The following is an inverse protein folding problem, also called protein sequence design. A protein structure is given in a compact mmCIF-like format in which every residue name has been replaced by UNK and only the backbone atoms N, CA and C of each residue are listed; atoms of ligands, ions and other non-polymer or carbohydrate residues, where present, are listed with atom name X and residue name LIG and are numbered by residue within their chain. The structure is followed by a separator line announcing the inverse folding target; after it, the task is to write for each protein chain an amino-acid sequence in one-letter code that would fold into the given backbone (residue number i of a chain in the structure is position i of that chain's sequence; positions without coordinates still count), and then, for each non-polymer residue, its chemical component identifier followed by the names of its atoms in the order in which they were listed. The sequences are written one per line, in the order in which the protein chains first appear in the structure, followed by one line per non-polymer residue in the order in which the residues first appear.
data_IF_912354608248
#
_entry.id   IF_912354608248
#
_cell.length_a   1.000
_cell.length_b   1.000
_cell.length_c   1.000
_cell.angle_alpha   90.00
_cell.angle_beta   90.00
_cell.angle_gamma   90.00
#
_symmetry.space_group_name_H-M   'P 1'
#
loop_
_entity.id
_entity.type
_entity.pdbx_description
1 polymer ?
#
# COMPACT_ATOMS: atom_id res chain seq x y z
N UNK A 1 -8.19 8.29 7.88
CA UNK A 1 -7.94 8.10 8.80
C UNK A 1 -7.83 5.92 9.22
N UNK A 2 -9.05 5.62 8.95
CA UNK A 2 -9.03 3.85 8.89
C UNK A 2 -7.85 3.48 8.39
N UNK A 3 -7.10 3.86 6.99
CA UNK A 3 -6.14 3.92 6.71
C UNK A 3 -4.50 3.58 7.24
N UNK A 4 -4.64 4.99 8.07
CA UNK A 4 -3.52 5.39 8.83
C UNK A 4 -3.51 3.80 10.33
N UNK A 5 -4.89 3.69 10.62
CA UNK A 5 -5.20 2.80 11.69
C UNK A 5 -4.77 1.24 10.69
N UNK A 6 -4.91 0.65 10.06
CA UNK A 6 -4.56 -0.72 8.94
C UNK A 6 -3.05 -0.06 9.11
N UNK A 7 -2.53 0.91 8.56
CA UNK A 7 -0.90 0.87 8.10
C UNK A 7 0.08 0.70 9.36
N UNK A 8 -0.80 1.24 10.48
CA UNK A 8 0.42 1.09 11.84
C UNK A 8 0.33 -0.14 12.03
N UNK A 9 -1.06 -0.69 12.23
CA UNK A 9 -0.89 -2.54 12.19
C UNK A 9 -0.03 -3.09 11.50
N UNK A 10 -0.07 -2.55 9.92
CA UNK A 10 0.75 -3.55 9.26
C UNK A 10 2.59 -3.32 9.10
N UNK A 11 3.01 -1.90 9.61
CA UNK A 11 3.94 -1.05 10.25
C UNK A 11 4.84 -2.42 11.34
N UNK A 12 3.85 -2.84 12.19
CA UNK A 12 3.80 -3.30 13.32
C UNK A 12 4.29 -5.30 13.18
N UNK A 13 3.00 -5.21 12.64
CA UNK A 13 2.83 -7.22 12.55
C UNK A 13 2.78 -7.67 11.21
N UNK A 14 3.34 -7.04 10.10
CA UNK A 14 3.35 -7.86 8.56
C UNK A 14 4.67 -8.32 8.46
N UNK A 15 4.92 -9.75 8.00
CA UNK A 15 6.10 -10.27 7.71
C UNK A 15 6.48 -11.05 6.77
N UNK A 16 6.89 -12.17 6.95
CA UNK A 16 7.17 -13.30 5.97
C UNK A 16 6.26 -14.30 6.65
N UNK A 17 4.90 -14.92 6.30
CA UNK A 17 3.94 -15.58 6.78
C UNK A 17 4.67 -16.87 6.26
N UNK A 18 5.87 -17.36 6.15
CA UNK A 18 6.04 -18.60 5.71
C UNK A 18 7.43 -18.70 7.14
N UNK A 19 7.07 -17.93 7.80
CA UNK A 19 8.91 -17.47 8.73
C UNK A 19 8.08 -16.74 9.86
N UNK A 20 9.08 -17.13 11.37
CA UNK A 20 8.50 -16.99 12.85
C UNK A 20 8.39 -15.09 12.80
N UNK A 21 8.37 -14.99 13.61
CA UNK A 21 7.20 -15.02 14.27
C UNK A 21 5.82 -14.84 13.49
N UNK A 22 4.47 -15.69 13.65
CA UNK A 22 3.43 -15.79 13.07
C UNK A 22 2.48 -14.66 13.29
N UNK A 23 2.23 -13.90 12.15
CA UNK A 23 1.19 -12.66 12.47
C UNK A 23 -0.06 -13.07 12.76
N UNK A 24 -0.87 -11.91 14.11
CA UNK A 24 -2.15 -12.36 14.51
C UNK A 24 -2.90 -11.96 13.32
N UNK A 25 -3.32 -12.65 12.19
CA UNK A 25 -4.03 -12.16 11.17
C UNK A 25 -5.49 -12.62 11.55
N UNK A 26 -5.78 -13.70 12.35
CA UNK A 26 -7.10 -13.73 13.11
C UNK A 26 -7.51 -12.70 13.67
N UNK A 27 -6.90 -12.57 14.53
CA UNK A 27 -6.94 -11.07 15.58
C UNK A 27 -7.43 -9.51 14.76
N UNK A 28 -5.69 -9.90 13.59
CA UNK A 28 -6.14 -8.38 12.86
C UNK A 28 -7.34 -8.19 11.84
N UNK A 29 -8.07 -9.40 11.76
CA UNK A 29 -8.94 -9.32 10.60
C UNK A 29 -10.44 -9.76 11.32
N UNK A 30 -10.71 -9.56 12.65
CA UNK A 30 -12.20 -10.18 13.02
C UNK A 30 -12.48 -8.66 13.33
N UNK A 31 -14.54 -8.72 13.12
CA UNK A 31 -14.64 -7.68 13.66
C UNK A 31 -14.48 -7.26 14.69
N UNK A 32 -14.36 -7.68 15.67
CA UNK A 32 -14.23 -6.98 17.19
C UNK A 32 -13.30 -6.25 17.28
N UNK A 33 -12.38 -6.68 16.74
CA UNK A 33 -11.13 -5.91 16.59
C UNK A 33 -10.70 -4.25 15.39
N UNK A 34 -11.99 -4.81 14.29
CA UNK A 34 -11.94 -3.71 13.40
C UNK A 34 -12.73 -2.60 14.31
N UNK A 35 -14.23 -3.38 14.67
CA UNK A 35 -14.79 -2.16 15.62
C UNK A 35 -14.32 -1.25 17.06
N UNK A 36 -13.31 -2.09 17.50
CA UNK A 36 -12.46 -1.48 18.35
C UNK A 36 -11.56 -0.45 18.13
N UNK A 37 -10.85 -0.38 16.48
CA UNK A 37 -9.75 0.42 15.85
C UNK A 37 -10.95 1.52 15.08
N UNK A 38 -12.06 0.98 14.49
CA UNK A 38 -13.21 2.51 14.21
C UNK A 38 -13.54 3.29 15.32
N UNK A 39 -13.21 3.28 16.71
CA UNK A 39 -13.66 4.03 17.33
C UNK A 39 -12.74 5.30 18.02
N UNK A 40 -10.94 4.67 17.40
CA UNK A 40 -10.22 5.82 17.88
C UNK A 40 -10.19 6.82 16.59
N UNK A 41 -11.53 6.78 15.26
CA UNK A 41 -11.33 8.13 13.94
C UNK A 41 -12.11 8.68 14.54
N UNK A 42 -11.40 10.06 14.87
CA UNK A 42 -11.79 11.21 15.17
C UNK A 42 -12.31 12.10 13.87
N UNK A 43 -13.94 11.95 13.60
CA UNK A 43 -14.23 13.09 12.77
C UNK A 43 -13.72 14.94 12.49
N UNK A 44 -13.26 15.33 13.75
CA UNK A 44 -13.50 16.28 14.12
C UNK A 44 -11.58 16.74 13.74
N UNK A 45 -10.66 15.65 13.82
CA UNK A 45 -9.40 16.17 14.33
C UNK A 45 -8.88 14.64 13.77
N UNK A 46 -7.19 14.82 12.62
CA UNK A 46 -6.45 13.93 12.64
C UNK A 46 -5.53 13.47 13.73
N UNK A 47 -5.78 12.47 14.17
CA UNK A 47 -4.79 11.60 15.15
C UNK A 47 -3.17 11.52 14.10
N UNK A 48 -1.72 11.91 14.11
CA UNK A 48 -0.63 12.45 13.54
C UNK A 48 -0.24 11.36 14.05
N UNK A 49 0.17 11.17 15.60
CA UNK A 49 0.86 9.59 16.26
C UNK A 49 -0.01 8.62 16.35
N UNK A 50 -1.02 8.34 15.24
CA UNK A 50 -1.68 6.82 15.25
C UNK A 50 -0.28 5.60 15.93
N UNK A 51 -1.16 4.59 16.65
CA UNK A 51 -0.14 3.57 16.93
C UNK A 51 -0.93 1.70 16.48
N UNK A 52 -0.08 1.48 16.17
CA UNK A 52 -1.05 -0.32 16.09
C UNK A 52 -1.63 -0.43 17.27
N UNK A 53 -2.58 -1.19 16.96
CA UNK A 53 -3.61 -1.59 17.90
C UNK A 53 -2.89 -3.29 18.93
N UNK A 54 -3.44 -3.79 19.98
CA UNK A 54 -3.51 -5.26 20.67
C UNK A 54 -4.19 -6.09 19.57
N UNK A 55 -4.32 -7.00 18.23
CA UNK A 55 -4.99 -8.01 18.29
C UNK A 55 -5.34 -9.09 18.58
N UNK A 56 -4.22 -9.31 19.32
CA UNK A 56 -3.98 -11.00 20.20
C UNK A 56 -5.44 -11.17 21.33
N UNK A 57 -5.78 -10.33 22.04
CA UNK A 57 -7.18 -10.45 22.41
C UNK A 57 -8.07 -11.26 21.84
N UNK A 58 -8.04 -10.59 20.70
CA UNK A 58 -9.11 -10.99 19.70
C UNK A 58 -9.06 -12.32 19.01
N UNK A 59 -7.75 -13.12 19.13
CA UNK A 59 -7.51 -14.39 18.36
C UNK A 59 -7.38 -15.47 19.81
N UNK A 60 -7.41 -15.02 21.05
CA UNK A 60 -7.61 -15.49 22.25
C UNK A 60 -6.36 -15.82 22.89
N UNK A 61 -5.44 -14.59 22.03
CA UNK A 61 -3.77 -14.66 22.61
C UNK A 61 -3.52 -13.88 23.53
N UNK A 62 -1.84 -13.59 24.16
CA UNK A 62 -1.70 -12.68 24.73
C UNK A 62 -0.49 -12.48 23.43
N UNK A 63 -0.07 -10.95 23.63
CA UNK A 63 0.59 -10.43 22.66
C UNK A 63 2.07 -10.60 23.59
N UNK A 64 3.19 -11.21 22.81
CA UNK A 64 4.12 -11.35 23.03
C UNK A 64 5.38 -10.47 23.05
N UNK A 65 4.55 -9.26 22.10
CA UNK A 65 5.46 -8.05 21.76
C UNK A 65 4.87 -6.58 22.05
N UNK A 66 3.89 -6.96 23.37
CA UNK A 66 3.73 -5.83 24.03
C UNK A 66 4.50 -4.82 25.10
N UNK A 67 6.11 -5.14 24.70
CA UNK A 67 6.91 -4.09 25.16
C UNK A 67 7.58 -3.28 23.86
N UNK A 68 7.65 -3.36 22.78
CA UNK A 68 7.56 -3.30 21.76
C UNK A 68 6.74 -2.48 21.12
N UNK A 69 5.53 -2.93 21.33
CA UNK A 69 4.23 -1.68 21.10
C UNK A 69 4.38 -0.70 21.49
N UNK A 70 4.64 -0.84 22.72
CA UNK A 70 5.24 0.50 24.09
C UNK A 70 5.83 1.75 23.81
N UNK A 71 6.53 0.87 23.09
CA UNK A 71 7.78 1.42 22.63
C UNK A 71 7.69 2.42 21.05
N UNK A 72 6.70 2.04 20.36
CA UNK A 72 6.55 2.57 18.86
C UNK A 72 6.70 3.66 18.65
N UNK A 73 6.37 4.53 19.47
CA UNK A 73 6.85 6.40 19.55
C UNK A 73 8.01 6.92 19.92
N UNK A 74 9.02 5.57 20.28
CA UNK A 74 10.39 6.27 20.88
C UNK A 74 11.20 6.44 20.12
N UNK A 75 11.80 7.58 20.36
CA UNK A 75 12.48 8.15 19.04
C UNK A 75 14.14 7.00 18.45
N UNK A 76 14.28 6.81 17.38
CA UNK A 76 15.78 5.82 16.96
C UNK A 76 16.39 6.59 16.22
N UNK A 77 18.03 6.35 17.03
CA UNK A 77 19.23 6.89 16.43
C UNK A 77 18.82 6.70 14.83
N UNK A 78 18.93 7.82 13.80
CA UNK A 78 18.69 7.68 12.66
C UNK A 78 20.32 7.07 12.11
N UNK A 79 19.86 5.89 11.18
CA UNK A 79 21.59 4.73 10.92
C UNK A 79 22.28 5.80 9.45
N UNK A 80 23.47 5.63 9.81
CA UNK A 80 24.02 6.75 8.77
C UNK A 80 23.66 6.29 7.55
N UNK A 81 23.10 6.87 6.45
CA UNK A 81 23.71 7.01 5.41
C UNK A 81 25.06 6.76 4.32
N UNK A 82 25.33 5.19 3.95
CA UNK A 82 26.99 5.18 3.89
C UNK A 82 27.04 6.37 2.55
N UNK A 83 27.88 7.09 2.96
CA UNK A 83 28.56 7.91 1.99
C UNK A 83 29.27 7.16 0.93
N UNK A 84 28.36 7.30 -0.62
CA UNK A 84 28.64 7.23 -1.93
C UNK A 84 27.30 6.30 -2.73
N UNK A 85 26.23 6.35 -2.31
CA UNK A 85 25.20 5.97 -2.72
C UNK A 85 24.31 7.45 -3.23
N UNK A 86 24.51 7.42 -4.60
CA UNK A 86 23.66 9.19 -5.03
C UNK A 86 21.96 8.17 -3.94
N UNK A 87 21.54 8.83 -3.44
CA UNK A 87 20.23 8.36 -3.15
C UNK A 87 19.20 8.80 -3.94
N UNK A 88 18.52 7.03 -4.21
CA UNK A 88 17.26 7.00 -4.87
C UNK A 88 16.37 8.67 -4.87
N UNK A 89 16.27 9.45 -4.04
CA UNK A 89 15.62 10.36 -3.67
C UNK A 89 16.40 11.69 -4.26
N UNK A 90 17.55 11.81 -4.18
CA UNK A 90 18.48 12.50 -5.37
C UNK A 90 18.60 12.93 -6.81
N UNK A 91 18.05 11.94 -7.46
CA UNK A 91 17.66 11.78 -9.33
C UNK A 91 15.82 12.46 -8.59
N UNK A 92 15.89 14.03 -9.37
CA UNK A 92 14.50 14.46 -9.06
C UNK A 92 13.49 13.35 -9.70
N UNK A 93 13.64 13.05 -10.68
CA UNK A 93 12.50 11.67 -11.21
C UNK A 93 12.09 11.01 -10.29
N UNK A 94 12.98 10.94 -8.92
CA UNK A 94 12.89 9.40 -8.03
C UNK A 94 12.50 9.77 -6.89
N UNK A 95 12.31 11.19 -6.59
CA UNK A 95 11.89 11.96 -5.40
C UNK A 95 10.29 11.29 -4.81
N UNK A 96 9.78 10.53 -6.15
CA UNK A 96 8.88 9.74 -6.21
C UNK A 96 9.11 8.50 -5.48
N UNK A 97 9.92 7.57 -4.83
CA UNK A 97 10.43 6.85 -4.18
C UNK A 97 8.82 5.75 -3.32
N UNK A 98 8.53 6.78 -2.93
CA UNK A 98 7.00 6.35 -2.38
C UNK A 98 6.07 5.98 -3.46
N UNK A 99 5.89 6.45 -4.37
CA UNK A 99 5.12 5.87 -5.79
C UNK A 99 5.37 5.57 -6.86
N UNK A 100 6.97 4.93 -6.75
CA UNK A 100 7.68 4.50 -7.92
C UNK A 100 7.56 3.36 -7.63
N UNK A 101 8.16 2.79 -9.13
CA UNK A 101 9.10 1.48 -9.60
C UNK A 101 7.41 0.45 -9.77
N UNK A 102 7.89 -0.98 -10.21
CA UNK A 102 6.79 -1.81 -10.10
C UNK A 102 6.09 -1.94 -11.44
N UNK A 103 5.15 -2.68 -11.74
CA UNK A 103 4.02 -2.42 -13.07
C UNK A 103 2.95 -3.86 -12.58
N UNK A 104 2.03 -3.40 -13.46
CA UNK A 104 0.76 -4.54 -13.10
C UNK A 104 0.02 -4.33 -14.80
N UNK A 105 0.00 -6.50 -14.17
CA UNK A 105 -0.94 -6.72 -15.90
C UNK A 105 -2.27 -7.53 -14.77
N UNK A 106 -3.29 -7.45 -15.76
CA UNK A 106 -4.33 -8.06 -15.50
C UNK A 106 -4.81 -8.77 -17.20
N UNK A 107 -5.46 -9.96 -16.31
CA UNK A 107 -5.73 -10.51 -18.04
C UNK A 107 -6.78 -11.67 -17.73
N UNK A 108 -8.11 -11.39 -18.82
CA UNK A 108 -9.12 -12.70 -18.62
C UNK A 108 -9.45 -13.31 -19.90
N UNK A 109 -9.56 -14.33 -19.76
CA UNK A 109 -10.09 -15.63 -21.45
C UNK A 109 -11.29 -15.61 -21.54
N UNK A 110 -12.07 -15.90 -22.62
CA UNK A 110 -13.30 -16.86 -22.63
C UNK A 110 -13.60 -17.81 -21.81
N UNK A 111 -12.58 -18.88 -21.31
CA UNK A 111 -12.39 -20.13 -20.49
C UNK A 111 -12.72 -19.43 -18.67
N UNK A 112 -13.15 -18.24 -18.60
CA UNK A 112 -13.18 -18.00 -17.55
C UNK A 112 -11.79 -17.68 -16.41
N UNK A 113 -10.96 -17.65 -16.89
CA UNK A 113 -9.48 -17.49 -16.42
C UNK A 113 -9.62 -15.56 -16.14
N UNK A 114 -9.14 -15.07 -15.08
CA UNK A 114 -9.25 -13.92 -14.63
C UNK A 114 -7.66 -13.99 -13.57
N UNK A 115 -6.49 -12.86 -13.83
CA UNK A 115 -5.33 -13.23 -13.43
C UNK A 115 -5.12 -11.63 -13.35
N UNK A 116 -4.69 -11.75 -12.10
CA UNK A 116 -4.13 -9.95 -11.25
C UNK A 116 -2.51 -10.85 -11.06
N UNK A 117 -1.84 -9.67 -11.40
CA UNK A 117 -0.16 -10.03 -11.00
C UNK A 117 0.62 -8.43 -10.71
N UNK A 118 1.38 -8.01 -9.88
CA UNK A 118 1.71 -6.90 -9.86
C UNK A 118 3.10 -7.30 -9.83
N UNK A 119 4.11 -7.86 -11.13
CA UNK A 119 5.89 -7.46 -10.82
C UNK A 119 6.71 -6.41 -10.57
N UNK A 120 7.76 -6.56 -10.04
CA UNK A 120 8.95 -5.67 -9.77
C UNK A 120 10.05 -6.47 -9.06
N UNK A 121 10.71 -5.18 -9.11
CA UNK A 121 12.47 -5.74 -9.20
C UNK A 121 13.22 -5.21 -10.37
N UNK A 122 14.63 -5.54 -9.79
CA UNK A 122 15.48 -4.71 -10.69
C UNK A 122 15.85 -3.36 -11.23
N UNK A 123 15.43 -2.47 -9.99
CA UNK A 123 15.65 -0.77 -9.70
C UNK A 123 16.84 0.01 -9.78
N UNK A 124 16.96 0.55 -10.86
CA UNK A 124 18.18 1.55 -11.52
C UNK A 124 18.55 2.38 -10.32
N UNK A 125 19.35 2.59 -9.63
CA UNK A 125 21.28 1.93 -10.21
C UNK A 125 20.99 0.80 -9.45
N UNK A 126 20.95 -0.79 -9.90
CA UNK A 126 21.08 -1.81 -9.64
C UNK A 126 22.44 -2.34 -10.30
N UNK A 127 22.82 -3.59 -9.19
CA UNK A 127 23.92 -4.49 -9.51
C UNK A 127 23.33 -5.50 -10.52
N UNK A 128 24.63 -5.81 -11.81
CA UNK A 128 23.86 -6.59 -12.92
C UNK A 128 24.28 -7.70 -12.34
N UNK A 129 23.60 -9.02 -12.68
CA UNK A 129 24.09 -10.51 -12.55
C UNK A 129 25.18 -10.61 -13.71
N UNK A 130 26.48 -10.40 -13.11
CA UNK A 130 27.65 -10.68 -14.19
C UNK A 130 27.26 -10.14 -15.78
N UNK A 131 27.65 -10.75 -16.65
CA UNK A 131 27.29 -10.45 -18.15
C UNK A 131 25.77 -10.33 -18.60
N UNK A 132 24.76 -10.81 -17.72
CA UNK A 132 23.61 -11.03 -18.10
C UNK A 132 22.46 -9.94 -18.73
N UNK A 133 23.06 -8.86 -18.13
CA UNK A 133 22.09 -7.18 -18.34
C UNK A 133 20.81 -7.48 -17.47
N UNK A 134 20.76 -8.63 -16.37
CA UNK A 134 19.28 -8.64 -15.34
C UNK A 134 19.96 -7.98 -14.29
N UNK A 135 19.47 -6.91 -14.23
CA UNK A 135 19.68 -6.15 -12.40
C UNK A 135 19.13 -6.75 -11.56
N UNK A 136 19.96 -7.07 -10.40
CA UNK A 136 19.46 -7.77 -9.10
C UNK A 136 18.68 -7.08 -8.29
N UNK A 137 17.53 -7.66 -7.53
CA UNK A 137 16.50 -7.09 -6.52
C UNK A 137 17.51 -6.41 -5.57
N UNK A 138 16.04 -4.74 -5.18
CA UNK A 138 16.63 -4.53 -3.78
C UNK A 138 15.57 -4.44 -2.82
N UNK A 139 14.94 -5.65 -2.86
CA UNK A 139 13.98 -5.91 -2.07
C UNK A 139 14.14 -5.82 -0.67
N UNK A 140 15.24 -6.29 -0.05
CA UNK A 140 15.90 -6.60 1.11
C UNK A 140 15.66 -4.86 2.38
N UNK A 141 15.80 -3.62 1.24
CA UNK A 141 15.47 -2.88 1.56
C UNK A 141 14.65 -2.65 2.58
N UNK A 142 13.32 -3.35 2.39
CA UNK A 142 12.30 -3.68 2.87
C UNK A 142 11.93 -4.20 4.63
N UNK A 143 13.35 -4.71 4.44
CA UNK A 143 13.41 -5.50 6.36
C UNK A 143 13.90 -4.31 7.17
N UNK A 144 13.27 -4.22 8.42
CA UNK A 144 13.55 -3.29 9.01
C UNK A 144 15.45 -4.06 10.11
N UNK A 145 16.10 -3.75 10.63
CA UNK A 145 17.84 -4.19 11.12
C UNK A 145 17.09 -4.29 12.99
N UNK A 146 15.95 -3.55 13.25
CA UNK A 146 15.28 -3.53 14.90
C UNK A 146 14.60 -4.16 15.00
N UNK A 147 14.23 -5.11 16.21
CA UNK A 147 13.46 -5.64 16.31
C UNK A 147 12.12 -4.95 16.51
N UNK A 148 12.14 -3.87 17.34
CA UNK A 148 11.67 -2.68 18.18
C UNK A 148 10.96 -1.75 16.85
N UNK A 149 11.57 -2.11 15.05
CA UNK A 149 11.02 -1.36 14.35
C UNK A 149 9.78 -1.97 13.88
N UNK A 150 9.72 -3.18 13.89
CA UNK A 150 8.91 -4.35 13.20
C UNK A 150 9.08 -5.59 13.43
N UNK A 151 8.94 -6.14 14.23
CA UNK A 151 9.59 -7.38 15.09
C UNK A 151 9.00 -8.74 14.20
N UNK A 152 8.15 -8.20 13.28
CA UNK A 152 7.41 -9.75 12.38
C UNK A 152 8.41 -9.28 11.19
N UNK A 153 9.04 -8.32 10.45
CA UNK A 153 9.96 -8.03 9.46
C UNK A 153 11.57 -7.91 9.56
N UNK A 154 12.00 -8.00 10.92
CA UNK A 154 13.51 -8.23 10.87
C UNK A 154 14.13 -8.96 9.59
N UNK A 155 15.29 -8.30 9.20
CA UNK A 155 16.05 -9.35 8.25
C UNK A 155 16.75 -10.56 9.14
N UNK A 156 16.31 -11.64 8.56
CA UNK A 156 17.37 -12.98 8.64
C UNK A 156 17.17 -14.00 7.34
N UNK A 157 18.38 -14.52 7.42
CA UNK A 157 18.58 -15.75 6.72
C UNK A 157 17.11 -16.63 6.01
N UNK A 158 16.90 -16.41 4.60
CA UNK A 158 15.57 -17.45 4.39
C UNK A 158 14.58 -16.51 4.41
N UNK A 159 14.52 -15.87 5.10
CA UNK A 159 12.81 -14.78 5.21
C UNK A 159 12.69 -14.14 3.89
N UNK A 160 11.74 -13.65 3.25
CA UNK A 160 11.27 -12.85 2.81
C UNK A 160 10.94 -11.79 2.98
N UNK A 161 10.89 -10.10 2.41
CA UNK A 161 11.13 -8.81 3.10
C UNK A 161 9.03 -8.82 3.08
N UNK A 162 8.71 -8.40 3.97
CA UNK A 162 7.34 -7.46 3.99
C UNK A 162 7.45 -6.73 2.39
N UNK A 163 6.72 -7.04 1.52
CA UNK A 163 6.69 -6.41 -0.30
C UNK A 163 5.31 -5.68 0.38
N UNK A 164 5.61 -4.45 -0.86
CA UNK A 164 4.24 -3.32 -1.53
C UNK A 164 3.53 -4.03 -2.40
N UNK A 165 3.93 -5.24 -2.72
CA UNK A 165 3.19 -5.72 -4.15
C UNK A 165 2.19 -6.47 -4.15
N UNK A 166 0.92 -5.89 -4.33
CA UNK A 166 -0.51 -6.70 -4.02
C UNK A 166 -1.34 -6.82 -5.39
N UNK A 167 -1.30 -7.52 -5.56
CA UNK A 167 -2.02 -7.92 -6.87
C UNK A 167 -4.05 -8.47 -6.43
N UNK A 168 -4.70 -7.46 -6.80
CA UNK A 168 -5.91 -7.81 -6.44
C UNK A 168 -7.39 -8.73 -7.14
N UNK A 169 -7.89 -9.83 -6.24
CA UNK A 169 -8.69 -10.36 -6.68
C UNK A 169 -10.16 -10.21 -6.54
N UNK A 170 -11.07 -9.37 -6.67
CA UNK A 170 -12.35 -9.15 -6.09
C UNK A 170 -13.17 -10.61 -6.43
N UNK A 171 -13.59 -11.20 -5.20
CA UNK A 171 -15.02 -11.88 -5.81
C UNK A 171 -16.39 -11.68 -5.49
N UNK A 172 -17.36 -12.27 -6.12
CA UNK A 172 -18.43 -12.17 -5.83
C UNK A 172 -19.74 -13.08 -6.35
N UNK A 173 -20.22 -13.73 -5.07
CA UNK A 173 -20.98 -14.34 -5.59
C UNK A 173 -20.80 -15.71 -5.20
N UNK A 174 -19.24 -15.84 -4.78
CA UNK A 174 -18.14 -17.27 -5.14
C UNK A 174 -17.52 -17.23 -6.47
N UNK A 175 -17.52 -16.18 -7.08
CA UNK A 175 -17.30 -16.16 -8.47
C UNK A 175 -16.30 -15.33 -8.87
N UNK A 176 -15.14 -15.22 -9.28
CA UNK A 176 -14.49 -14.35 -9.78
C UNK A 176 -14.76 -12.76 -10.30
N UNK A 177 -15.04 -11.43 -10.28
CA UNK A 177 -15.41 -10.38 -10.00
C UNK A 177 -14.65 -9.39 -11.07
N UNK A 178 -13.57 -9.53 -10.31
CA UNK A 178 -13.22 -8.00 -10.46
C UNK A 178 -10.98 -8.08 -10.30
N UNK A 179 -10.37 -8.26 -11.49
CA UNK A 179 -9.64 -8.12 -11.28
C UNK A 179 -8.71 -6.75 -11.55
N UNK A 180 -8.13 -6.57 -10.34
CA UNK A 180 -6.90 -4.77 -10.55
C UNK A 180 -6.15 -4.88 -9.72
N UNK A 181 -5.12 -4.45 -10.20
CA UNK A 181 -3.58 -4.15 -10.01
C UNK A 181 -2.72 -2.82 -10.39
N UNK A 182 -1.77 -2.09 -10.00
CA UNK A 182 -1.66 -0.67 -9.55
C UNK A 182 -0.02 -0.98 -9.25
N UNK A 183 0.76 -0.14 -10.25
CA UNK A 183 2.23 0.43 -9.32
C UNK A 183 2.10 1.50 -8.31
N UNK A 184 3.24 2.04 -7.83
CA UNK A 184 3.83 3.15 -6.91
C UNK A 184 3.46 2.50 -5.36
N UNK A 185 4.17 1.34 -5.31
CA UNK A 185 5.34 1.25 -3.69
C UNK A 185 3.48 1.28 -2.68
N UNK A 186 3.93 2.12 -1.66
CA UNK A 186 3.21 2.05 -0.49
C UNK A 186 1.77 2.64 -0.90
N UNK A 187 2.17 3.53 -1.76
CA UNK A 187 0.52 3.76 -2.29
C UNK A 187 -0.56 3.12 -3.14
N UNK A 188 -0.17 1.42 -3.44
CA UNK A 188 -0.21 0.50 -4.24
C UNK A 188 -2.11 0.34 -3.36
N UNK A 189 -2.32 -0.17 -1.84
CA UNK A 189 -3.41 -0.49 -1.31
C UNK A 189 -4.17 0.57 -1.10
N UNK A 190 -3.45 2.03 -0.83
CA UNK A 190 -4.45 3.12 -0.24
C UNK A 190 -5.15 3.19 -1.82
N UNK A 191 -4.88 3.31 -3.27
CA UNK A 191 -5.24 3.43 -4.36
C UNK A 191 -6.10 2.47 -5.11
N UNK A 192 -5.72 0.92 -4.61
CA UNK A 192 -6.73 -0.18 -4.52
C UNK A 192 -8.46 -0.36 -3.53
N UNK A 193 -7.53 0.15 -2.37
CA UNK A 193 -9.00 0.40 -1.46
C UNK A 193 -9.97 1.03 -2.44
N UNK A 194 -9.66 3.07 -2.48
CA UNK A 194 -10.55 3.94 -3.24
C UNK A 194 -10.81 3.12 -4.48
N UNK A 195 -10.39 2.48 -5.26
CA UNK A 195 -10.61 2.19 -6.89
C UNK A 195 -11.85 1.22 -6.63
N UNK A 196 -11.86 -0.02 -5.65
CA UNK A 196 -12.76 -0.81 -5.27
C UNK A 196 -14.32 0.01 -4.64
N UNK A 197 -13.75 0.76 -3.55
CA UNK A 197 -14.96 1.78 -3.15
C UNK A 197 -16.12 2.54 -4.06
N UNK A 198 -14.91 2.99 -5.04
CA UNK A 198 -15.71 3.66 -5.71
C UNK A 198 -16.64 3.03 -6.74
N UNK A 199 -16.10 1.69 -7.22
CA UNK A 199 -17.33 0.84 -7.63
C UNK A 199 -18.15 0.80 -6.94
N UNK A 200 -17.98 -0.08 -5.77
CA UNK A 200 -18.98 -1.19 -5.41
C UNK A 200 -20.05 -0.45 -4.15
N UNK A 201 -19.21 1.15 -3.68
CA UNK A 201 -20.30 2.13 -3.02
C UNK A 201 -20.52 3.29 -3.72
N UNK A 202 -19.54 3.70 -4.23
CA UNK A 202 -20.22 4.39 -5.39
C UNK A 202 -20.96 4.48 -6.90
N UNK A 203 -20.93 3.29 -7.36
CA UNK A 203 -21.18 2.50 -8.46
C UNK A 203 -20.73 3.44 -9.85
N UNK A 204 -19.02 3.72 -9.61
CA UNK A 204 -18.96 4.06 -10.76
C UNK A 204 -18.23 2.57 -11.54
N UNK A 205 -18.62 3.02 -13.20
CA UNK A 205 -17.58 1.87 -13.86
C UNK A 205 -16.34 1.92 -13.57
N UNK A 206 -15.52 0.90 -13.81
CA UNK A 206 -13.69 0.30 -14.26
C UNK A 206 -13.33 1.23 -14.32
N UNK A 207 -13.64 2.16 -15.58
CA UNK A 207 -13.09 3.85 -16.25
C UNK A 207 -12.96 4.75 -15.20
N UNK A 208 -13.99 5.09 -14.77
CA UNK A 208 -14.75 6.14 -13.80
C UNK A 208 -14.08 6.29 -12.72
N UNK A 209 -13.41 4.37 -11.81
CA UNK A 209 -12.88 4.21 -10.87
C UNK A 209 -11.48 4.65 -10.85
N UNK A 210 -10.79 4.12 -11.85
CA UNK A 210 -9.73 3.88 -12.27
C UNK A 210 -9.20 6.07 -12.45
N UNK A 211 -9.76 6.78 -13.57
CA UNK A 211 -9.37 8.07 -13.56
C UNK A 211 -10.06 8.91 -12.06
N UNK A 212 -10.47 8.35 -11.23
CA UNK A 212 -11.38 9.43 -10.27
C UNK A 212 -10.18 9.79 -9.30
N UNK A 213 -10.22 11.18 -8.62
CA UNK A 213 -9.85 11.50 -8.12
C UNK A 213 -9.45 10.86 -6.23
N UNK A 214 -7.84 10.71 -6.10
CA UNK A 214 -7.22 9.64 -5.22
C UNK A 214 -6.19 10.33 -4.05
N UNK A 215 -6.78 9.76 -2.81
CA UNK A 215 -5.75 10.73 -1.76
C UNK A 215 -4.76 9.53 -1.24
N UNK A 216 -3.79 10.35 -0.96
CA UNK A 216 -2.40 9.40 -0.18
C UNK A 216 -2.25 9.89 1.09
N UNK A 217 -2.07 9.16 2.47
CA UNK A 217 -1.42 9.52 3.32
C UNK A 217 -0.06 8.97 3.18
N UNK A 218 0.97 9.79 3.99
CA UNK A 218 2.03 9.52 4.11
C UNK A 218 2.23 9.28 5.42
N UNK A 219 1.62 9.22 6.49
CA UNK A 219 1.44 9.01 8.10
C UNK A 219 2.32 7.40 8.57
N UNK A 220 2.23 6.64 7.38
CA UNK A 220 2.45 5.25 7.69
C UNK A 220 3.86 5.41 7.79
N UNK A 221 4.83 4.45 8.46
CA UNK A 221 6.50 3.70 8.03
C UNK A 221 6.72 3.62 6.48
N UNK A 222 7.23 4.40 5.50
CA UNK A 222 7.95 4.40 3.90
C UNK A 222 8.55 2.45 4.01
N UNK A 223 7.84 2.25 3.09
CA UNK A 223 8.81 -0.15 2.88
C UNK A 223 10.13 0.40 2.00
N UNK A 224 10.44 1.69 2.01
CA UNK A 224 11.90 1.72 1.51
C UNK A 224 12.54 2.68 2.37
N UNK A 225 14.17 2.94 1.79
CA UNK A 225 15.26 3.49 2.16
C UNK A 225 15.19 3.37 3.73
N UNK A 226 15.08 4.78 4.49
CA UNK A 226 15.05 4.95 5.76
C UNK A 226 13.70 4.92 6.68
N UNK A 227 12.96 3.91 6.04
CA UNK A 227 11.36 4.08 6.80
C UNK A 227 10.35 5.12 7.55
N UNK A 228 11.27 6.38 6.82
CA UNK A 228 10.66 7.33 7.32
C UNK A 228 8.88 7.60 7.10
N UNK A 229 8.69 8.26 8.04
CA UNK A 229 7.15 8.79 8.55
C UNK A 229 6.81 10.23 8.34
N UNK A 230 5.63 10.51 7.54
CA UNK A 230 5.56 12.09 7.48
C UNK A 230 4.35 12.28 8.11
N UNK A 231 4.32 11.98 9.43
CA UNK A 231 2.98 12.61 10.05
C UNK A 231 2.35 13.14 10.11
N UNK A 232 0.58 13.42 9.54
CA UNK A 232 -0.67 14.59 8.90
C UNK A 232 0.22 14.67 7.76
N UNK A 233 1.09 14.33 6.67
CA UNK A 233 0.72 14.49 5.47
C UNK A 233 -0.10 13.90 4.43
N UNK A 234 -0.85 14.42 3.50
CA UNK A 234 -2.36 13.87 2.76
C UNK A 234 -1.27 14.43 1.35
N UNK A 235 -1.57 13.31 0.58
CA UNK A 235 -1.63 14.28 -1.47
C UNK A 235 -2.95 14.07 -1.24
N UNK A 236 -3.44 14.94 -2.07
CA UNK A 236 -4.75 15.66 -2.76
C UNK A 236 -4.42 15.51 -4.19
N UNK A 237 -5.66 15.54 -5.05
CA UNK A 237 -5.72 15.94 -6.53
C UNK A 237 -5.81 17.07 -6.73
N UNK A 238 -5.36 18.13 -7.65
CA UNK A 238 -5.55 19.67 -8.05
C UNK A 238 -7.11 20.10 -7.64
N UNK A 239 -8.11 18.89 -8.36
CA UNK A 239 -9.69 19.53 -8.70
C UNK A 239 -10.66 19.12 -6.86
N UNK A 240 -9.61 18.35 -5.98
CA UNK A 240 -10.63 18.49 -4.67
C UNK A 240 -10.39 20.01 -4.14
N UNK A 241 -11.82 20.11 -3.67
CA UNK A 241 -12.88 21.34 -3.75
C UNK A 241 -12.19 22.31 -2.50
N UNK A 242 -11.99 23.42 -2.69
CA UNK A 242 -11.58 24.30 -1.63
C UNK A 242 -11.89 23.86 0.09
N UNK A 243 -13.15 23.91 -0.14
CA UNK A 243 -13.65 23.32 0.92
C UNK A 243 -13.38 22.23 1.85
N UNK A 244 -13.32 21.32 0.96
CA UNK A 244 -12.32 20.13 1.73
C UNK A 244 -11.13 20.21 1.98
N UNK A 245 -10.38 20.80 1.21
CA UNK A 245 -8.97 21.35 1.45
C UNK A 245 -8.41 21.61 2.96
N UNK A 246 -9.63 22.93 3.26
CA UNK A 246 -9.89 23.71 4.56
C UNK A 246 -10.35 22.78 5.30
N UNK A 247 -11.14 21.87 5.35
CA UNK A 247 -11.59 21.04 6.62
C UNK A 247 -10.33 20.16 6.33
N UNK A 248 -9.43 19.94 5.84
CA UNK A 248 -8.50 18.55 6.30
C UNK A 248 -7.28 19.52 6.79
N UNK A 249 -7.19 20.58 6.40
CA UNK A 249 -6.44 21.78 7.21
C UNK A 249 -6.37 22.07 8.60
N UNK A 250 -7.99 21.85 8.57
CA UNK A 250 -8.46 22.60 10.03
C UNK A 250 -8.14 20.80 10.93
N UNK A 251 -8.58 19.74 9.79
CA UNK A 251 -8.55 18.42 10.98
C UNK A 251 -7.05 18.67 11.35
N UNK A 252 -5.69 19.00 11.22
CA UNK A 252 -4.45 18.83 10.71
C UNK A 252 -3.82 17.94 10.53
N UNK A 253 -3.93 18.12 8.88
CA UNK A 253 -3.09 17.59 8.19
C UNK A 253 -2.52 18.49 7.26
N UNK A 254 -1.17 17.81 6.90
CA UNK A 254 -0.59 18.75 5.67
C UNK A 254 -0.46 18.53 4.18
N UNK A 255 -2.01 19.30 3.55
CA UNK A 255 -2.10 18.75 2.25
C UNK A 255 -0.92 19.17 1.11
N UNK A 256 -0.73 18.09 0.20
CA UNK A 256 0.25 18.12 -0.51
C UNK A 256 -0.48 18.20 -2.28
N UNK A 257 -0.56 18.83 -3.20
CA UNK A 257 -1.53 18.76 -4.56
C UNK A 257 -0.73 17.77 -5.72
N UNK A 258 -1.55 17.44 -6.48
CA UNK A 258 -1.08 16.73 -7.99
C UNK A 258 -2.25 16.55 -8.76
N UNK A 259 -1.92 16.87 -9.99
CA UNK A 259 -2.75 16.72 -11.06
C UNK A 259 -3.16 14.94 -11.10
N UNK A 260 -2.79 14.45 -11.35
CA UNK A 260 -3.04 12.89 -11.55
C UNK A 260 -2.77 12.17 -9.59
N UNK A 261 -3.40 11.44 -8.97
CA UNK A 261 -3.19 10.85 -7.96
C UNK A 261 -3.35 9.53 -7.67
N UNK A 262 -4.76 9.36 -8.20
CA UNK A 262 -5.04 7.73 -8.65
C UNK A 262 -3.68 7.07 -9.35
N UNK A 263 -2.82 6.55 -9.25
CA UNK A 263 -1.86 5.10 -9.66
C UNK A 263 -2.32 4.83 -10.96
N UNK A 264 -1.67 3.85 -12.39
CA UNK A 264 -2.49 3.78 -13.23
C UNK A 264 -2.77 2.10 -12.67
N UNK A 265 -3.72 2.07 -12.59
CA UNK A 265 -4.69 1.05 -12.17
C UNK A 265 -5.17 0.25 -13.62
N UNK A 266 -4.63 -0.94 -13.77
CA UNK A 266 -5.01 -1.63 -14.89
C UNK A 266 -6.14 -2.69 -14.17
N UNK A 267 -7.34 -3.18 -14.92
CA UNK A 267 -8.44 -3.48 -14.24
C UNK A 267 -9.22 -4.15 -15.36
N UNK A 268 -9.75 -5.53 -15.00
CA UNK A 268 -10.81 -6.28 -15.85
C UNK A 268 -12.17 -6.54 -14.59
N UNK A 269 -13.27 -6.28 -15.23
CA UNK A 269 -14.47 -6.84 -14.56
C UNK A 269 -14.82 -7.43 -15.53
N UNK A 270 -15.74 -8.63 -14.96
CA UNK A 270 -16.70 -9.79 -15.49
C UNK A 270 -18.32 -9.49 -15.46
N UNK A 271 -18.51 -9.38 -16.26
CA UNK A 271 -20.18 -8.79 -16.24
C UNK A 271 -20.89 -9.95 -17.03
N UNK A 272 -21.34 -10.94 -16.17
CA UNK A 272 -22.36 -11.83 -16.29
C UNK A 272 -23.53 -12.17 -16.88
N UNK A 273 -23.95 -10.65 -16.86
CA UNK A 273 -25.36 -10.06 -16.93
C UNK A 273 -25.21 -10.06 -18.59
N UNK A 274 -24.02 -9.63 -19.29
CA UNK A 274 -24.15 -9.20 -20.36
C UNK A 274 -23.09 -10.00 -20.77
N UNK A 275 -22.17 -10.80 -20.59
CA UNK A 275 -21.29 -12.06 -20.95
C UNK A 275 -20.11 -11.24 -21.75
N UNK A 276 -19.67 -10.10 -20.90
CA UNK A 276 -18.41 -9.20 -21.74
C UNK A 276 -17.75 -8.78 -19.96
N UNK A 277 -16.56 -8.49 -21.00
CA UNK A 277 -15.60 -8.28 -20.28
C UNK A 277 -15.44 -6.50 -19.97
N UNK A 278 -15.22 -5.98 -19.01
CA UNK A 278 -15.16 -3.98 -19.18
C UNK A 278 -13.70 -4.09 -18.70
N UNK A 279 -12.43 -3.21 -19.39
CA UNK A 279 -11.31 -3.39 -19.03
C UNK A 279 -11.43 -1.78 -18.59
N UNK A 280 -10.81 -1.63 -17.73
CA UNK A 280 -10.01 -0.22 -17.54
C UNK A 280 -8.07 -0.35 -17.05
N UNK A 281 -7.87 1.24 -17.50
CA UNK A 281 -6.38 1.26 -18.12
C UNK A 281 -6.12 3.03 -17.44
N UNK A 282 -5.73 3.01 -16.31
CA UNK A 282 -5.78 4.80 -15.70
C UNK A 282 -4.97 5.60 -16.30
N UNK A 283 -5.01 6.74 -16.94
CA UNK A 283 -4.18 7.39 -17.75
C UNK A 283 -3.08 8.40 -16.77
N UNK A 284 -2.80 8.21 -15.41
CA UNK A 284 -1.54 7.98 -15.04
C UNK A 284 -0.31 7.24 -15.63
N UNK A 285 0.32 7.31 -16.85
CA UNK A 285 1.33 6.70 -17.14
C UNK A 285 0.28 7.12 -18.52
N UNK A 286 1.25 5.53 -19.28
CA UNK A 286 1.40 4.52 -21.15
C UNK A 286 0.65 3.35 -20.40
N UNK A 287 0.24 2.99 -19.61
CA UNK A 287 -0.81 1.78 -19.38
C UNK A 287 -1.89 2.13 -20.26
N UNK A 288 -2.15 0.89 -21.34
CA UNK A 288 -2.97 0.36 -22.35
C UNK A 288 -3.97 -0.92 -21.98
N UNK A 289 -5.07 -0.86 -22.43
CA UNK A 289 -6.07 -1.95 -22.37
C UNK A 289 -6.08 -2.52 -23.98
N UNK A 290 -6.46 -3.95 -24.37
CA UNK A 290 -6.87 -4.71 -25.51
C UNK A 290 -7.80 -5.21 -25.22
N UNK A 291 -8.80 -5.68 -25.96
CA UNK A 291 -9.93 -6.86 -25.74
C UNK A 291 -9.94 -7.29 -27.25
N UNK A 292 -10.40 -8.84 -27.90
CA UNK A 292 -10.19 -9.36 -28.80
C UNK A 292 -11.72 -10.68 -28.90
#
# INVERSE_FOLDING_TARGET
QAMNLAYADRDFYYGDTAQPPEEPVAGLLSKEYAKSRARLVNTERNDAAVSPGDPYPFQGGRNPYMEQLKRWHEPRAKRPVPAGGTPLSSLDWMSGSFFAGTTSVVAADKEGWLVSITPSGGWIPAVIAGPTGIGLSQRMQSFVLDADEGPFNVLAPGKRPRVTLTPTLAMKDGAPWLAFAIQGGDAQDQHLLQYFLNIVEFGMTPQEAAESPAFVSEQMRASFEQHESKPGTIWLNDVTPPYVRSELERMGYTPSYRERTMGPVNAILVDPKHRTFWGASGNHGEDYGIGW
#
